data_IF_210791445068
#
_entry.id   IF_210791445068
#
_cell.length_a   1.000
_cell.length_b   1.000
_cell.length_c   1.000
_cell.angle_alpha   90.00
_cell.angle_beta   90.00
_cell.angle_gamma   90.00
#
_symmetry.space_group_name_H-M   'P 1'
#
loop_
_entity.id
_entity.type
_entity.pdbx_description
1 polymer ?
#
# COMPACT_ATOMS: atom_id res chain seq x y z
N UNK A 1 30.97 -31.66 -40.39
CA UNK A 1 30.33 -30.08 -40.71
C UNK A 1 29.62 -29.63 -41.47
N UNK A 2 28.48 -29.26 -40.31
CA UNK A 2 27.21 -28.33 -40.80
C UNK A 2 27.00 -27.22 -40.00
N UNK A 3 27.02 -26.18 -40.47
CA UNK A 3 27.25 -24.92 -39.66
C UNK A 3 25.74 -24.79 -39.43
N UNK A 4 25.32 -24.20 -38.11
CA UNK A 4 24.02 -23.59 -38.37
C UNK A 4 23.77 -22.34 -37.69
N UNK A 5 23.41 -21.51 -39.13
CA UNK A 5 23.51 -20.13 -38.98
C UNK A 5 22.25 -19.78 -38.10
N UNK A 6 22.59 -18.65 -37.22
CA UNK A 6 21.16 -18.38 -36.24
C UNK A 6 21.19 -17.47 -36.43
N UNK A 7 19.55 -16.91 -36.74
CA UNK A 7 19.10 -16.09 -37.22
C UNK A 7 18.80 -15.28 -35.88
N UNK A 8 19.81 -13.77 -36.11
CA UNK A 8 19.01 -12.84 -34.79
C UNK A 8 18.21 -12.59 -34.88
N UNK A 9 17.81 -13.06 -34.08
CA UNK A 9 16.15 -12.63 -33.90
C UNK A 9 16.26 -10.90 -32.70
N UNK A 10 16.22 -9.97 -32.85
CA UNK A 10 16.42 -8.81 -32.41
C UNK A 10 14.80 -8.88 -31.70
N UNK A 11 15.01 -9.30 -30.51
CA UNK A 11 14.13 -9.23 -29.58
C UNK A 11 13.95 -7.72 -29.34
N UNK A 12 12.56 -7.34 -29.52
CA UNK A 12 12.21 -5.92 -29.50
C UNK A 12 11.66 -6.08 -28.43
N UNK A 13 11.93 -5.30 -26.99
CA UNK A 13 11.28 -5.20 -26.01
C UNK A 13 10.29 -4.88 -26.43
N UNK A 14 8.80 -4.59 -26.33
CA UNK A 14 8.04 -4.40 -26.58
C UNK A 14 7.64 -2.92 -25.61
N UNK A 15 7.64 -1.31 -26.69
CA UNK A 15 7.88 -0.56 -26.28
C UNK A 15 6.40 -0.20 -26.15
N UNK A 16 6.20 0.18 -24.54
CA UNK A 16 4.57 0.73 -24.32
C UNK A 16 4.28 1.93 -24.43
N UNK A 17 3.41 2.69 -24.38
CA UNK A 17 2.76 3.55 -24.81
C UNK A 17 3.05 4.04 -22.76
N UNK A 18 3.49 6.06 -23.20
CA UNK A 18 3.60 6.07 -22.20
C UNK A 18 2.50 6.37 -21.08
N UNK A 19 1.59 6.18 -21.80
CA UNK A 19 0.29 6.08 -20.67
C UNK A 19 -0.36 5.07 -20.28
N UNK A 20 0.81 3.70 -20.77
CA UNK A 20 0.02 2.33 -20.94
C UNK A 20 -1.17 2.07 -19.44
N UNK A 21 -0.68 3.00 -18.12
CA UNK A 21 -0.47 2.83 -17.10
C UNK A 21 -2.31 3.08 -16.76
N UNK A 22 -2.48 4.42 -17.58
CA UNK A 22 -4.25 4.69 -17.72
C UNK A 22 -5.19 3.54 -17.99
N UNK A 23 -4.32 2.75 -19.18
CA UNK A 23 -5.52 1.50 -19.81
C UNK A 23 -5.56 0.54 -18.66
N UNK A 24 -4.57 0.25 -17.69
CA UNK A 24 -4.95 -0.91 -16.60
C UNK A 24 -5.69 -0.43 -15.55
N UNK A 25 -5.07 1.16 -15.06
CA UNK A 25 -6.15 1.20 -13.80
C UNK A 25 -7.68 1.46 -14.21
N UNK A 26 -8.07 1.81 -15.64
CA UNK A 26 -9.00 1.86 -16.08
C UNK A 26 -9.93 -0.02 -16.37
N UNK A 27 -8.56 -0.52 -16.88
CA UNK A 27 -9.36 -2.30 -16.42
C UNK A 27 -9.49 -2.81 -14.98
N UNK A 28 -9.21 -1.91 -14.16
CA UNK A 28 -9.47 -2.44 -12.85
C UNK A 28 -10.40 -1.59 -11.98
N UNK A 29 -11.52 -0.71 -12.74
CA UNK A 29 -12.01 0.10 -12.44
C UNK A 29 -13.41 -0.69 -13.21
N UNK A 30 -13.14 -1.01 -14.69
CA UNK A 30 -14.52 -1.70 -15.07
C UNK A 30 -14.54 -2.61 -14.67
N UNK A 31 -13.31 -3.91 -13.98
CA UNK A 31 -13.68 -5.07 -13.47
C UNK A 31 -14.58 -5.14 -12.08
N UNK A 32 -14.23 -4.21 -11.04
CA UNK A 32 -14.92 -4.10 -10.14
C UNK A 32 -16.09 -3.85 -10.49
N UNK A 33 -16.65 -2.59 -11.37
CA UNK A 33 -17.73 -1.90 -11.64
C UNK A 33 -19.06 -3.18 -12.32
N UNK A 34 -18.19 -4.02 -13.04
CA UNK A 34 -19.00 -4.77 -13.90
C UNK A 34 -19.15 -6.34 -12.96
N UNK A 35 -18.37 -6.57 -11.98
CA UNK A 35 -18.26 -8.14 -11.44
C UNK A 35 -18.73 -7.72 -9.52
N UNK A 36 -18.32 -6.59 -9.21
CA UNK A 36 -18.31 -6.52 -8.20
C UNK A 36 -18.99 -4.90 -7.18
N UNK A 37 -20.56 -4.46 -8.61
CA UNK A 37 -20.74 -3.04 -8.22
C UNK A 37 -21.30 -3.25 -6.42
N UNK A 38 -22.11 -4.46 -6.22
CA UNK A 38 -22.77 -4.71 -4.85
C UNK A 38 -21.76 -4.62 -3.42
N UNK A 39 -20.30 -4.94 -3.92
CA UNK A 39 -18.98 -4.98 -3.10
C UNK A 39 -18.41 -3.38 -2.91
N UNK A 40 -18.73 -2.63 -3.65
CA UNK A 40 -18.64 -1.33 -3.63
C UNK A 40 -18.98 -0.24 -2.49
N UNK A 41 -18.62 0.74 -1.77
CA UNK A 41 -19.03 1.57 -0.62
C UNK A 41 -19.67 2.77 -1.48
N UNK A 42 -20.18 3.32 -0.64
CA UNK A 42 -20.64 4.74 -1.75
C UNK A 42 -19.74 6.07 -1.62
N UNK A 43 -18.75 5.75 -0.25
CA UNK A 43 -17.33 6.45 -0.98
C UNK A 43 -16.30 6.04 -2.25
N UNK A 44 -16.34 4.87 -2.39
CA UNK A 44 -15.38 4.47 -3.82
C UNK A 44 -16.48 4.41 -4.60
N UNK A 45 -17.87 4.25 -4.78
CA UNK A 45 -18.52 4.69 -5.85
C UNK A 45 -18.78 6.34 -6.27
N UNK A 46 -18.39 6.93 -5.38
CA UNK A 46 -18.03 8.36 -5.54
C UNK A 46 -16.74 8.81 -5.76
N UNK A 47 -15.49 8.61 -4.99
CA UNK A 47 -14.05 8.18 -5.97
C UNK A 47 -14.14 8.09 -7.48
N UNK A 48 -14.43 7.00 -7.49
CA UNK A 48 -14.94 6.63 -8.94
C UNK A 48 -15.20 7.37 -9.52
N UNK A 49 -16.42 8.03 -9.31
CA UNK A 49 -17.31 8.75 -10.02
C UNK A 49 -16.62 10.37 -10.77
N UNK A 50 -15.43 10.84 -9.37
CA UNK A 50 -15.32 12.06 -9.35
C UNK A 50 -14.12 11.79 -9.98
N UNK A 51 -13.12 10.93 -9.76
CA UNK A 51 -11.82 10.40 -10.90
C UNK A 51 -12.07 10.63 -12.11
N UNK A 52 -12.96 10.03 -12.54
CA UNK A 52 -13.55 9.88 -13.93
C UNK A 52 -13.84 11.40 -14.51
N UNK A 53 -14.18 12.47 -13.66
CA UNK A 53 -14.49 13.54 -14.36
C UNK A 53 -12.78 14.51 -14.16
N UNK A 54 -11.83 14.16 -14.28
CA UNK A 54 -10.84 14.69 -13.88
C UNK A 54 -10.14 14.78 -15.45
N UNK A 55 -9.32 15.65 -15.68
CA UNK A 55 -8.18 15.57 -17.49
C UNK A 55 -7.44 14.30 -17.19
N UNK A 56 -7.13 13.89 -18.42
CA UNK A 56 -6.05 13.04 -18.36
C UNK A 56 -4.81 13.04 -17.79
N UNK A 57 -4.67 14.28 -17.81
CA UNK A 57 -2.91 14.50 -17.26
C UNK A 57 -3.52 14.16 -15.88
N UNK A 58 -4.58 14.90 -15.17
CA UNK A 58 -4.87 14.50 -14.01
C UNK A 58 -5.27 12.83 -13.38
N UNK A 59 -5.76 12.27 -14.11
CA UNK A 59 -5.65 10.97 -14.04
C UNK A 59 -4.42 10.55 -13.92
N UNK A 60 -3.70 10.72 -14.96
CA UNK A 60 -2.10 9.99 -14.64
C UNK A 60 -1.68 10.73 -14.08
N UNK A 61 -1.77 11.36 -13.30
CA UNK A 61 -0.55 11.78 -12.68
C UNK A 61 -1.51 10.59 -10.86
N UNK A 62 -2.72 10.67 -11.01
CA UNK A 62 -3.11 10.51 -9.66
C UNK A 62 -2.85 8.98 -9.63
N UNK A 63 -2.43 8.18 -10.91
CA UNK A 63 -2.48 6.73 -10.89
C UNK A 63 -0.26 6.85 -10.85
N UNK A 64 0.04 7.65 -11.28
CA UNK A 64 1.48 7.86 -10.78
C UNK A 64 1.76 7.94 -9.60
N UNK A 65 1.07 8.85 -8.71
CA UNK A 65 1.04 9.16 -6.99
C UNK A 65 0.76 7.56 -6.33
N UNK A 66 -0.62 6.99 -6.86
CA UNK A 66 -0.94 6.13 -5.67
C UNK A 66 -0.12 4.36 -6.30
N UNK A 67 0.58 4.58 -7.75
CA UNK A 67 1.30 3.71 -7.90
C UNK A 67 3.03 3.72 -6.80
N UNK A 68 3.05 4.79 -6.31
CA UNK A 68 4.19 4.89 -5.59
C UNK A 68 4.56 4.04 -4.28
N UNK A 69 4.97 4.54 -3.22
CA UNK A 69 5.16 4.03 -1.83
C UNK A 69 5.14 5.31 -0.84
N UNK A 70 3.75 4.97 0.04
CA UNK A 70 3.53 6.12 0.79
C UNK A 70 2.44 6.95 0.78
N UNK A 71 2.10 7.96 1.16
CA UNK A 71 1.15 9.00 0.74
C UNK A 71 2.03 10.82 0.78
N UNK A 72 2.84 10.63 1.40
CA UNK A 72 3.18 12.13 1.27
C UNK A 72 4.35 12.35 0.11
N UNK A 73 4.48 13.11 -0.95
CA UNK A 73 5.36 13.35 -2.02
C UNK A 73 5.60 14.69 -2.03
N UNK A 74 7.21 15.14 -2.97
CA UNK A 74 7.34 16.77 -3.07
C UNK A 74 7.06 17.02 -4.40
N UNK A 75 6.50 17.92 -5.02
CA UNK A 75 6.62 18.63 -6.14
C UNK A 75 7.40 18.03 -7.04
N UNK A 76 8.84 18.57 -6.64
CA UNK A 76 10.32 18.93 -6.60
C UNK A 76 10.68 17.29 -7.12
N UNK A 77 9.97 16.25 -6.87
CA UNK A 77 10.51 15.04 -7.08
C UNK A 77 9.30 14.35 -8.15
N UNK A 78 8.29 15.30 -9.05
CA UNK A 78 6.89 14.53 -9.83
C UNK A 78 7.76 15.09 -11.47
N UNK A 79 8.25 14.15 -12.22
CA UNK A 79 8.19 14.43 -13.17
C UNK A 79 7.94 13.42 -14.78
N UNK A 80 7.54 13.95 -15.33
CA UNK A 80 6.43 12.49 -16.40
C UNK A 80 6.48 13.56 -17.36
N UNK A 81 6.90 12.79 -18.57
CA UNK A 81 7.01 13.46 -19.95
C UNK A 81 5.68 13.53 -20.50
N UNK A 82 4.64 12.74 -19.78
CA UNK A 82 3.63 12.67 -20.53
C UNK A 82 2.40 13.40 -19.87
N UNK A 83 2.69 14.38 -18.85
CA UNK A 83 2.20 15.11 -18.19
C UNK A 83 2.47 16.56 -18.46
N UNK A 84 2.29 16.95 -19.36
CA UNK A 84 3.33 18.66 -19.65
C UNK A 84 2.88 19.63 -18.79
N UNK A 85 1.83 19.96 -18.02
CA UNK A 85 1.53 21.06 -17.04
C UNK A 85 1.14 20.53 -16.02
N UNK A 86 1.82 20.06 -15.19
CA UNK A 86 1.91 19.25 -13.85
C UNK A 86 1.72 20.47 -12.40
N UNK A 87 1.65 21.50 -13.12
CA UNK A 87 1.03 22.30 -11.82
C UNK A 87 -0.56 22.31 -12.30
N UNK A 88 -0.94 22.58 -12.97
CA UNK A 88 -2.34 22.99 -13.29
C UNK A 88 -2.90 21.78 -12.98
N UNK A 89 -2.29 20.16 -13.05
CA UNK A 89 -2.81 18.65 -12.90
C UNK A 89 -3.12 18.63 -11.59
N UNK A 90 -1.90 18.87 -10.18
CA UNK A 90 -2.12 19.39 -8.88
C UNK A 90 -3.15 20.51 -8.65
N UNK A 91 -3.50 21.50 -9.08
CA UNK A 91 -4.00 21.84 -9.02
C UNK A 91 -5.93 20.99 -9.21
N UNK A 92 -6.12 20.93 -10.27
CA UNK A 92 -6.88 20.18 -10.51
C UNK A 92 -7.35 18.66 -9.37
N UNK A 93 -6.36 18.00 -9.28
CA UNK A 93 -6.47 16.87 -8.08
C UNK A 93 -6.79 17.61 -6.62
N UNK A 94 -5.82 18.53 -6.43
CA UNK A 94 -6.16 19.62 -5.02
C UNK A 94 -7.92 19.81 -4.83
N UNK A 95 -8.00 20.71 -5.70
CA UNK A 95 -9.93 21.34 -5.85
C UNK A 95 -10.68 20.44 -6.21
N UNK A 96 -10.38 18.76 -6.36
CA UNK A 96 -11.59 17.76 -6.64
C UNK A 96 -10.90 16.94 -5.36
N UNK A 97 -10.74 17.24 -4.54
CA UNK A 97 -10.10 16.73 -3.02
C UNK A 97 -9.42 15.17 -2.88
N UNK A 98 -9.02 14.88 -4.23
CA UNK A 98 -8.04 13.45 -4.53
C UNK A 98 -6.65 14.04 -3.62
N UNK A 99 -6.05 14.81 -3.91
CA UNK A 99 -4.85 15.45 -2.95
C UNK A 99 -5.07 16.39 -2.03
N UNK A 100 -4.17 16.57 -0.84
CA UNK A 100 -3.89 17.80 -0.38
C UNK A 100 -2.48 18.54 -0.94
N UNK A 101 -2.54 20.32 -1.17
CA UNK A 101 -1.00 20.64 -1.61
C UNK A 101 -1.06 22.04 -0.45
N UNK A 102 0.19 21.69 -0.01
CA UNK A 102 0.90 23.19 0.50
C UNK A 102 0.70 24.30 -0.17
N UNK A 103 0.53 24.87 -1.45
CA UNK A 103 0.45 25.76 -2.11
C UNK A 103 -0.13 25.65 -3.54
N UNK A 104 -0.65 26.67 -4.25
CA UNK A 104 -0.57 27.61 -4.37
C UNK A 104 -1.14 28.35 -3.94
N UNK A 105 -2.22 28.35 -2.88
CA UNK A 105 -3.10 29.22 -1.93
C UNK A 105 -2.34 29.37 -0.79
N UNK A 106 -2.15 30.37 -0.18
CA UNK A 106 -2.05 30.79 1.39
C UNK A 106 -2.60 30.04 2.61
N UNK A 107 -4.11 29.60 2.37
CA UNK A 107 -4.48 29.46 3.24
C UNK A 107 -4.96 27.49 2.08
N UNK A 108 -4.32 26.54 3.10
CA UNK A 108 -4.50 25.38 2.24
C UNK A 108 -4.94 24.12 3.59
N UNK A 109 -5.88 23.24 3.33
CA UNK A 109 -6.26 21.87 4.52
C UNK A 109 -5.14 21.35 5.06
N UNK A 110 -3.71 21.13 4.39
CA UNK A 110 -2.92 20.27 4.26
C UNK A 110 -2.13 20.64 5.78
N UNK A 111 -2.78 19.30 6.75
CA UNK A 111 -1.64 19.14 7.79
C UNK A 111 -0.41 18.22 8.18
N UNK A 112 0.56 18.76 8.66
CA UNK A 112 1.31 17.98 8.57
C UNK A 112 2.74 18.24 10.06
N UNK A 113 2.60 17.04 10.61
CA UNK A 113 3.86 17.74 11.80
C UNK A 113 5.14 18.15 11.45
N UNK A 114 5.96 18.10 12.19
CA UNK A 114 7.37 18.49 11.95
C UNK A 114 7.78 17.32 11.28
N UNK A 115 7.75 16.01 12.67
CA UNK A 115 8.17 14.91 12.71
C UNK A 115 7.62 14.46 11.47
N UNK A 116 6.74 14.35 10.70
CA UNK A 116 6.44 13.65 9.32
C UNK A 116 7.11 14.81 8.52
N UNK A 117 6.88 15.62 8.44
CA UNK A 117 7.79 16.70 7.58
C UNK A 117 9.09 15.75 7.62
N UNK A 118 9.63 15.72 8.51
CA UNK A 118 11.10 15.45 8.47
C UNK A 118 11.48 13.64 8.77
N UNK A 119 9.99 12.94 9.04
CA UNK A 119 10.25 11.54 8.27
C UNK A 119 10.09 11.62 6.78
N UNK A 120 9.26 12.14 6.06
CA UNK A 120 8.79 11.63 4.97
C UNK A 120 9.66 12.34 3.75
N UNK A 121 9.48 13.68 3.97
CA UNK A 121 9.66 14.78 3.26
C UNK A 121 11.39 15.49 3.25
N UNK A 122 11.47 15.26 4.26
CA UNK A 122 13.36 16.18 4.52
C UNK A 122 14.80 15.45 3.94
N UNK A 123 15.65 15.50 3.61
CA UNK A 123 16.76 14.80 3.44
C UNK A 123 17.41 15.64 5.24
N UNK A 124 18.67 15.21 5.18
CA UNK A 124 19.20 15.48 6.51
C UNK A 124 19.88 16.71 5.96
N UNK A 125 20.67 17.18 5.46
CA UNK A 125 20.49 18.81 5.06
C UNK A 125 19.40 19.66 4.95
N UNK A 126 18.16 19.05 4.59
CA UNK A 126 17.22 19.94 4.79
C UNK A 126 16.59 20.06 5.87
N UNK A 127 16.58 18.80 6.75
CA UNK A 127 16.27 18.91 8.29
C UNK A 127 16.72 20.67 8.56
N UNK A 128 17.91 20.41 8.79
CA UNK A 128 18.90 21.70 9.33
C UNK A 128 18.75 23.24 9.05
N UNK A 129 18.45 22.97 7.50
CA UNK A 129 17.55 24.10 7.02
C UNK A 129 16.07 24.72 7.39
N UNK A 130 14.98 23.70 7.61
CA UNK A 130 13.95 23.71 8.55
C UNK A 130 13.89 24.23 9.57
N UNK A 131 14.65 23.07 10.54
CA UNK A 131 14.49 23.26 11.83
C UNK A 131 16.16 23.49 12.60
N UNK A 132 16.67 25.05 12.25
CA UNK A 132 17.97 25.35 12.48
C UNK A 132 18.40 25.33 14.09
N UNK A 133 17.48 24.80 15.33
CA UNK A 133 17.91 24.62 16.14
C UNK A 133 18.64 22.69 16.31
N UNK A 134 18.50 22.33 15.64
CA UNK A 134 18.82 20.87 14.97
C UNK A 134 20.33 20.81 14.72
N UNK A 135 20.94 22.24 14.59
CA UNK A 135 22.51 22.84 13.60
C UNK A 135 23.49 22.54 15.24
N UNK A 136 22.46 21.94 16.22
CA UNK A 136 23.82 21.79 17.95
C UNK A 136 23.77 20.20 17.56
N UNK A 137 23.48 19.34 16.99
CA UNK A 137 23.65 17.99 16.55
C UNK A 137 23.92 17.38 15.41
N UNK A 138 24.65 18.25 14.71
CA UNK A 138 25.30 17.94 13.39
C UNK A 138 25.87 16.56 13.09
N UNK A 139 26.28 15.94 14.10
CA UNK A 139 27.02 14.70 13.98
C UNK A 139 26.17 13.87 14.49
N UNK A 140 24.75 13.93 14.82
CA UNK A 140 23.80 12.94 14.99
C UNK A 140 23.18 12.26 13.83
N UNK A 141 22.86 11.20 14.01
CA UNK A 141 21.77 10.53 12.83
C UNK A 141 20.35 10.55 12.60
N UNK A 142 19.95 10.74 11.45
CA UNK A 142 18.44 11.00 11.02
C UNK A 142 17.54 10.82 11.66
N UNK A 143 17.46 9.53 12.34
CA UNK A 143 16.44 9.24 13.60
C UNK A 143 16.29 9.82 14.64
N UNK A 144 17.77 9.97 15.15
CA UNK A 144 18.03 10.62 16.78
C UNK A 144 17.91 12.16 16.32
N UNK A 145 18.25 12.81 14.87
CA UNK A 145 17.33 14.29 15.26
C UNK A 145 16.03 14.56 14.76
N UNK A 146 15.25 13.29 14.19
CA UNK A 146 13.64 13.18 14.16
C UNK A 146 13.01 13.17 15.73
N UNK A 147 13.99 12.24 16.80
CA UNK A 147 13.29 12.30 17.88
C UNK A 147 13.56 13.77 18.43
N UNK A 148 13.98 14.45 18.20
CA UNK A 148 13.94 15.83 18.60
C UNK A 148 12.98 16.90 18.40
N UNK A 149 12.37 16.05 16.87
CA UNK A 149 10.92 17.02 16.53
C UNK A 149 9.83 16.74 17.67
N UNK A 150 9.07 17.85 17.34
CA UNK A 150 7.37 17.90 18.73
C UNK A 150 6.80 17.54 17.03
N UNK A 151 5.22 16.88 17.87
CA UNK A 151 4.52 16.49 17.13
C UNK A 151 3.07 17.50 16.90
N UNK A 152 3.94 19.15 16.34
CA UNK A 152 3.33 20.26 16.07
C UNK A 152 3.30 20.20 14.82
N UNK A 153 1.78 20.88 14.25
CA UNK A 153 1.36 20.88 12.84
C UNK A 153 2.68 22.09 12.17
N UNK A 154 3.35 21.93 11.25
CA UNK A 154 4.51 22.69 10.23
C UNK A 154 3.33 23.94 10.17
N UNK A 155 4.15 25.01 9.94
CA UNK A 155 3.51 26.34 9.20
C UNK A 155 4.31 27.07 8.22
N UNK A 156 5.09 26.71 8.24
CA UNK A 156 6.34 27.20 7.78
C UNK A 156 6.63 26.43 5.99
N UNK A 157 5.45 25.90 5.14
CA UNK A 157 5.59 26.25 4.08
C UNK A 157 6.56 26.55 3.20
N UNK A 158 6.64 28.66 3.46
CA UNK A 158 7.26 29.13 2.48
C UNK A 158 8.39 28.68 2.41
N UNK A 159 9.10 28.47 3.42
CA UNK A 159 10.72 28.21 3.66
C UNK A 159 11.35 26.80 2.90
N UNK A 160 10.25 26.19 2.24
CA UNK A 160 10.35 24.87 1.53
C UNK A 160 10.85 25.50 0.05
N UNK A 161 11.94 24.83 -0.70
CA UNK A 161 11.65 24.94 -1.70
C UNK A 161 10.99 24.14 -3.09
N UNK A 162 9.61 22.92 -1.93
CA UNK A 162 9.02 22.51 -2.76
C UNK A 162 7.32 22.18 -2.14
N UNK A 163 6.73 22.23 -2.91
CA UNK A 163 5.01 21.70 -2.83
C UNK A 163 5.05 20.31 -1.99
N UNK A 164 4.42 20.55 -0.50
CA UNK A 164 4.18 19.23 0.18
C UNK A 164 3.03 17.91 -0.48
N UNK A 165 2.86 17.09 -0.54
CA UNK A 165 1.49 16.83 -1.28
C UNK A 165 1.21 15.37 -0.20
N UNK A 166 -0.51 15.47 -0.34
CA UNK A 166 -0.94 14.31 0.54
C UNK A 166 -2.08 13.90 -0.45
N UNK A 167 -1.45 12.64 -0.64
CA UNK A 167 -2.80 11.70 -1.46
C UNK A 167 -3.61 11.51 -0.22
N UNK A 168 -5.20 11.48 -0.68
CA UNK A 168 -5.91 11.68 0.29
C UNK A 168 -6.50 10.37 -0.15
N UNK A 169 -7.62 9.59 0.75
CA UNK A 169 -8.70 8.49 0.54
C UNK A 169 -7.69 7.44 -0.56
N UNK A 170 -6.54 6.73 -0.54
CA UNK A 170 -5.30 5.78 -1.07
C UNK A 170 -6.54 4.54 -1.03
N UNK A 171 -7.47 3.95 0.34
CA UNK A 171 -8.19 2.83 0.33
C UNK A 171 -8.63 2.48 -0.98
N UNK A 172 -9.32 2.95 -1.91
CA UNK A 172 -9.89 2.83 -2.78
C UNK A 172 -9.35 2.04 -4.26
N UNK A 173 -7.81 2.07 -4.29
CA UNK A 173 -6.96 1.53 -4.79
C UNK A 173 -6.75 0.01 -4.41
N UNK A 174 -6.75 -0.18 -2.99
CA UNK A 174 -6.88 -1.19 -2.30
C UNK A 174 -7.93 -2.37 -2.44
N UNK A 175 -9.30 -1.76 -2.70
CA UNK A 175 -10.26 -2.36 -2.74
C UNK A 175 -10.53 -3.16 -4.33
N UNK A 176 -9.40 -1.83 -5.43
CA UNK A 176 -9.59 -2.84 -6.68
C UNK A 176 -8.92 -3.78 -6.59
N UNK A 177 -7.53 -3.35 -6.34
CA UNK A 177 -6.56 -4.28 -6.91
C UNK A 177 -6.85 -5.60 -5.93
N UNK A 178 -7.66 -5.40 -4.99
CA UNK A 178 -7.92 -6.96 -4.16
C UNK A 178 -9.08 -7.63 -5.23
N UNK A 179 -10.08 -7.12 -5.53
CA UNK A 179 -11.22 -7.55 -6.43
C UNK A 179 -10.85 -7.87 -7.85
N UNK A 180 -9.71 -7.30 -8.01
CA UNK A 180 -8.91 -7.62 -9.74
C UNK A 180 -8.27 -8.91 -9.41
N UNK A 181 -7.21 -9.02 -8.58
CA UNK A 181 -6.09 -10.11 -7.86
C UNK A 181 -6.66 -11.36 -7.36
N UNK A 182 -7.50 -10.62 -6.34
CA UNK A 182 -7.90 -12.02 -5.38
C UNK A 182 -7.05 -12.20 -4.29
N UNK A 183 -5.65 -11.53 -4.07
CA UNK A 183 -4.99 -12.23 -3.28
C UNK A 183 -4.38 -10.20 -2.77
N UNK A 184 -3.08 -10.12 -2.02
CA UNK A 184 -2.28 -8.85 -1.17
C UNK A 184 -1.27 -8.72 -1.85
N UNK A 185 -1.04 -9.56 -2.80
CA UNK A 185 0.30 -9.55 -3.32
C UNK A 185 1.06 -9.01 -4.42
N UNK A 186 -0.15 -8.75 -5.09
CA UNK A 186 -0.10 -8.09 -6.66
C UNK A 186 -0.14 -6.65 -6.57
N UNK A 187 -0.29 -5.56 -7.19
CA UNK A 187 -0.14 -4.49 -6.86
C UNK A 187 -0.29 -3.89 -8.59
N UNK A 188 -0.38 -2.71 -9.12
CA UNK A 188 0.03 -1.94 -10.22
C UNK A 188 1.03 -2.34 -11.40
N UNK A 189 1.96 -2.81 -10.78
CA UNK A 189 3.24 -3.63 -11.15
C UNK A 189 3.04 -4.80 -12.20
N UNK A 190 2.07 -5.79 -11.87
CA UNK A 190 1.36 -6.57 -12.24
C UNK A 190 1.11 -6.31 -13.78
N UNK A 191 0.14 -5.35 -14.17
CA UNK A 191 -0.45 -5.62 -15.39
C UNK A 191 1.21 -5.14 -16.40
N UNK A 192 2.04 -3.94 -15.94
CA UNK A 192 3.27 -4.14 -16.62
C UNK A 192 4.09 -5.11 -16.90
N UNK A 193 4.19 -6.49 -16.07
CA UNK A 193 4.54 -7.54 -16.98
C UNK A 193 3.38 -8.22 -17.26
N UNK A 194 2.11 -8.15 -17.26
CA UNK A 194 1.44 -9.03 -18.36
C UNK A 194 1.70 -7.74 -19.67
N UNK A 195 1.27 -6.51 -19.77
CA UNK A 195 1.79 -6.01 -21.16
C UNK A 195 2.76 -6.12 -21.84
N UNK A 196 3.89 -6.50 -20.88
CA UNK A 196 5.58 -6.87 -21.38
C UNK A 196 5.06 -8.36 -21.78
N UNK A 197 4.17 -9.11 -21.32
CA UNK A 197 4.33 -10.66 -22.08
C UNK A 197 4.82 -11.44 -21.34
N UNK A 198 5.82 -10.98 -20.58
CA UNK A 198 6.02 -11.98 -18.55
C UNK A 198 5.10 -12.94 -18.19
N UNK A 199 3.96 -11.81 -18.24
CA UNK A 199 2.37 -13.08 -17.25
C UNK A 199 1.29 -12.76 -18.16
N UNK A 200 1.03 -14.05 -18.76
CA UNK A 200 -0.52 -14.71 -19.10
C UNK A 200 -1.47 -14.32 -18.55
N UNK A 201 -2.47 -13.73 -17.97
CA UNK A 201 -3.87 -13.95 -17.20
C UNK A 201 -4.71 -15.04 -17.99
N UNK A 202 -4.97 -15.79 -17.40
CA UNK A 202 -6.20 -16.96 -18.20
C UNK A 202 -7.47 -16.16 -18.49
N UNK A 203 -8.02 -15.71 -19.76
CA UNK A 203 -9.10 -15.36 -19.85
C UNK A 203 -10.39 -16.61 -19.39
N UNK A 204 -10.54 -16.54 -18.49
CA UNK A 204 -11.58 -17.21 -18.23
C UNK A 204 -12.84 -16.25 -18.19
N UNK A 205 -13.93 -16.85 -18.53
CA UNK A 205 -15.40 -16.11 -18.83
C UNK A 205 -15.59 -16.02 -16.82
N UNK A 206 -15.34 -14.92 -16.36
CA UNK A 206 -15.73 -14.28 -14.82
C UNK A 206 -17.33 -14.05 -14.72
N UNK A 207 -17.97 -15.26 -14.28
CA UNK A 207 -19.27 -14.42 -14.04
C UNK A 207 -19.55 -14.36 -12.75
N UNK A 208 -20.44 -13.43 -12.70
CA UNK A 208 -21.27 -13.12 -11.30
C UNK A 208 -21.49 -14.43 -10.25
N UNK A 209 -21.72 -15.71 -10.69
CA UNK A 209 -21.59 -17.03 -10.10
C UNK A 209 -20.35 -17.38 -9.57
N UNK A 210 -19.21 -17.09 -10.14
CA UNK A 210 -17.98 -17.82 -10.15
C UNK A 210 -17.05 -16.41 -9.37
N UNK A 211 -17.25 -15.33 -8.39
CA UNK A 211 -16.63 -14.06 -8.50
C UNK A 211 -15.96 -15.09 -6.85
N UNK A 212 -14.97 -14.46 -6.46
CA UNK A 212 -13.86 -14.63 -5.65
C UNK A 212 -15.14 -14.01 -4.49
N UNK A 213 -15.40 -12.83 -4.00
CA UNK A 213 -15.79 -12.23 -2.68
C UNK A 213 -16.94 -12.16 -3.42
N UNK A 214 -17.93 -12.73 -2.63
CA UNK A 214 -19.63 -12.98 -2.59
C UNK A 214 -20.32 -11.42 -1.41
N UNK A 215 -18.96 -11.34 -0.43
CA UNK A 215 -20.12 -10.35 0.57
C UNK A 215 -18.86 -9.08 0.36
N UNK A 216 -18.84 -7.56 0.50
CA UNK A 216 -17.69 -6.86 0.93
C UNK A 216 -17.32 -7.10 2.07
N UNK A 217 -17.93 -7.90 3.22
CA UNK A 217 -17.05 -8.35 4.42
C UNK A 217 -15.64 -9.43 4.00
N UNK A 218 -16.07 -9.84 3.34
CA UNK A 218 -14.90 -11.02 2.81
C UNK A 218 -13.40 -10.09 2.50
N UNK A 219 -14.17 -8.58 1.25
CA UNK A 219 -13.09 -7.57 0.98
C UNK A 219 -12.08 -7.07 2.23
N UNK A 220 -13.10 -6.74 2.94
CA UNK A 220 -13.07 -5.89 4.21
C UNK A 220 -11.86 -6.78 4.88
N UNK A 221 -12.40 -8.23 5.70
CA UNK A 221 -11.47 -9.12 5.75
C UNK A 221 -9.97 -9.33 5.63
N UNK A 222 -9.89 -9.23 3.91
CA UNK A 222 -8.48 -9.69 2.89
C UNK A 222 -7.75 -7.96 3.33
N UNK A 223 -8.63 -6.79 2.95
CA UNK A 223 -8.11 -6.00 3.52
C UNK A 223 -7.21 -5.61 4.93
N UNK A 224 -7.99 -5.94 5.66
CA UNK A 224 -7.30 -6.03 7.45
C UNK A 224 -6.20 -7.09 7.53
N UNK A 225 -6.39 -8.30 6.89
CA UNK A 225 -5.30 -9.17 6.88
C UNK A 225 -4.45 -8.84 6.29
N UNK A 226 -3.99 -7.65 5.42
CA UNK A 226 -2.98 -7.14 4.41
C UNK A 226 -2.28 -6.09 5.41
N UNK A 227 -3.33 -5.38 6.34
CA UNK A 227 -2.60 -4.08 6.65
C UNK A 227 -1.90 -4.64 8.52
N UNK A 228 -2.60 -5.70 9.02
CA UNK A 228 -1.94 -6.56 9.82
C UNK A 228 -0.64 -7.28 9.38
N UNK A 229 -0.62 -7.57 8.34
CA UNK A 229 0.94 -8.42 7.57
C UNK A 229 1.71 -7.38 7.82
N UNK A 230 0.99 -6.27 7.05
CA UNK A 230 2.00 -4.81 6.93
C UNK A 230 2.50 -4.34 7.82
N UNK A 231 2.20 -4.03 8.92
CA UNK A 231 2.39 -3.95 10.62
C UNK A 231 3.31 -4.78 11.37
N UNK A 232 2.95 -5.90 11.06
CA UNK A 232 3.73 -7.11 11.36
C UNK A 232 5.14 -6.74 10.27
N UNK A 233 5.30 -6.99 9.42
CA UNK A 233 6.68 -6.54 8.66
C UNK A 233 7.66 -5.68 8.96
N UNK A 234 6.90 -3.96 9.12
CA UNK A 234 7.24 -3.25 9.25
C UNK A 234 7.51 -2.82 10.95
N UNK A 235 6.73 -3.29 11.71
CA UNK A 235 7.30 -3.08 12.81
C UNK A 235 8.67 -4.10 14.29
N UNK A 236 8.21 -4.09 15.38
CA UNK A 236 9.10 -4.91 16.01
C UNK A 236 9.04 -5.83 16.54
N UNK A 237 9.40 -7.05 16.46
CA UNK A 237 9.05 -8.40 16.34
C UNK A 237 9.36 -8.81 17.90
N UNK A 238 10.11 -7.99 18.64
CA UNK A 238 10.75 -8.46 20.04
C UNK A 238 9.88 -8.02 21.05
N UNK A 239 8.74 -6.87 20.52
CA UNK A 239 8.15 -6.29 21.30
C UNK A 239 6.45 -7.33 21.63
N UNK A 240 6.67 -7.98 22.33
CA UNK A 240 5.28 -9.07 22.56
C UNK A 240 4.03 -8.27 23.10
N UNK A 241 3.73 -6.92 23.54
CA UNK A 241 2.79 -6.55 23.43
C UNK A 241 2.27 -5.80 22.02
N UNK A 242 3.30 -5.40 21.45
CA UNK A 242 2.47 -5.07 19.61
C UNK A 242 2.22 -6.78 19.22
N UNK A 243 2.86 -7.52 19.48
CA UNK A 243 2.62 -8.89 18.56
C UNK A 243 1.22 -8.97 19.29
N UNK A 244 0.75 -9.21 20.10
CA UNK A 244 -0.60 -9.09 20.92
C UNK A 244 -1.62 -8.10 20.51
N UNK A 245 -1.09 -6.81 20.17
CA UNK A 245 -2.23 -5.96 20.37
C UNK A 245 -2.90 -6.13 18.35
N UNK A 246 -1.41 -6.79 17.43
CA UNK A 246 -1.52 -7.35 16.10
C UNK A 246 -2.95 -8.21 16.16
N UNK A 247 -2.15 -9.61 17.02
CA UNK A 247 -3.17 -10.77 16.59
C UNK A 247 -4.53 -10.22 17.42
N UNK A 248 -4.77 -9.61 18.34
CA UNK A 248 -5.76 -8.99 18.62
C UNK A 248 -6.69 -8.33 17.55
N UNK A 249 -6.19 -7.92 16.42
CA UNK A 249 -7.00 -7.03 15.55
C UNK A 249 -7.16 -8.16 14.43
N UNK A 250 -6.53 -9.17 14.83
CA UNK A 250 -7.05 -10.01 13.53
C UNK A 250 -8.76 -10.21 13.12
N UNK A 251 -9.11 -10.44 12.07
CA UNK A 251 -10.81 -10.41 11.95
C UNK A 251 -11.14 -12.25 12.87
N UNK A 252 -12.44 -11.81 12.97
CA UNK A 252 -12.93 -13.11 12.82
C UNK A 252 -12.92 -13.85 12.08
N UNK A 253 -12.84 -15.57 11.83
CA UNK A 253 -12.82 -16.65 11.23
C UNK A 253 -14.02 -16.45 9.64
N UNK A 254 -13.53 -16.77 8.33
CA UNK A 254 -14.28 -16.61 7.88
C UNK A 254 -14.96 -17.76 6.66
N UNK A 255 -16.04 -17.89 6.68
CA UNK A 255 -16.42 -19.21 5.83
C UNK A 255 -15.33 -18.86 4.50
N UNK A 256 -15.29 -18.29 4.00
CA UNK A 256 -14.24 -18.12 2.33
C UNK A 256 -13.26 -18.90 2.65
N UNK A 257 -12.95 -19.98 2.76
CA UNK A 257 -11.49 -21.03 2.58
C UNK A 257 -10.02 -20.43 2.32
N UNK A 258 -10.12 -19.25 1.48
CA UNK A 258 -8.88 -18.91 0.69
C UNK A 258 -8.11 -17.72 2.25
N UNK A 259 -10.00 -17.39 2.50
CA UNK A 259 -8.88 -16.08 3.71
C UNK A 259 -9.31 -16.51 4.98
N UNK A 260 -9.80 -17.76 5.65
CA UNK A 260 -9.72 -18.42 6.38
C UNK A 260 -7.92 -19.21 6.81
N UNK A 261 -7.61 -19.54 5.59
CA UNK A 261 -6.24 -20.17 5.52
C UNK A 261 -5.06 -18.76 5.70
N UNK A 262 -5.55 -17.94 5.02
CA UNK A 262 -4.38 -16.70 4.68
C UNK A 262 -4.12 -16.13 6.28
N UNK A 263 -5.46 -15.60 7.13
CA UNK A 263 -5.98 -15.94 9.00
C UNK A 263 -5.08 -16.37 9.22
N UNK A 264 -5.33 -17.96 9.29
CA UNK A 264 -4.50 -18.88 10.11
C UNK A 264 -3.02 -19.06 10.01
N UNK A 265 -2.30 -18.56 8.85
CA UNK A 265 -1.26 -18.15 8.04
C UNK A 265 -0.52 -17.52 9.35
N UNK A 266 -1.36 -16.02 9.02
CA UNK A 266 -1.15 -14.61 9.65
C UNK A 266 -0.64 -14.87 11.52
N UNK A 267 -1.82 -15.95 12.00
CA UNK A 267 -1.86 -15.79 13.06
C UNK A 267 -0.49 -16.87 13.36
N UNK A 268 -0.26 -18.25 12.95
CA UNK A 268 0.88 -19.03 12.58
C UNK A 268 2.30 -18.14 13.20
N UNK A 269 2.44 -17.12 12.37
CA UNK A 269 3.56 -16.45 11.80
C UNK A 269 3.49 -15.57 13.10
N UNK A 270 2.65 -14.75 13.74
CA UNK A 270 2.87 -13.71 14.87
C UNK A 270 2.97 -14.53 16.19
N UNK A 271 2.08 -15.70 16.20
CA UNK A 271 2.12 -16.39 17.39
C UNK A 271 3.99 -17.11 17.94
N UNK A 272 4.19 -17.74 16.21
CA UNK A 272 5.49 -18.12 16.56
C UNK A 272 6.02 -17.24 17.16
N UNK A 273 6.67 -15.92 16.82
CA UNK A 273 7.03 -14.64 17.60
C UNK A 273 6.86 -14.34 19.23
N UNK A 274 5.94 -14.75 19.75
CA UNK A 274 5.36 -14.39 20.94
C UNK A 274 6.01 -15.98 21.58
N UNK A 275 6.17 -16.86 20.94
CA UNK A 275 6.72 -18.34 21.62
C UNK A 275 8.14 -18.15 21.88
N UNK A 276 9.00 -17.58 20.47
CA UNK A 276 10.14 -17.21 20.80
C UNK A 276 10.35 -16.15 21.80
N UNK A 277 9.62 -15.56 22.36
CA UNK A 277 9.68 -14.49 23.35
C UNK A 277 9.35 -14.98 24.88
N UNK A 278 8.99 -16.27 24.72
CA UNK A 278 8.84 -16.80 25.66
C UNK A 278 7.12 -16.97 26.68
N UNK A 279 6.56 -15.71 25.38
CA UNK A 279 4.92 -15.90 26.16
C UNK A 279 4.24 -16.92 25.54
N UNK A 280 4.74 -18.40 26.09
CA UNK A 280 3.99 -18.98 25.58
C UNK A 280 2.57 -19.69 25.81
N UNK A 281 1.82 -19.15 26.69
CA UNK A 281 0.55 -19.29 27.40
C UNK A 281 -0.30 -18.17 25.72
N UNK A 282 0.11 -17.12 25.49
CA UNK A 282 -0.50 -16.61 24.61
C UNK A 282 -0.41 -16.96 22.94
N UNK A 283 0.57 -17.67 22.72
CA UNK A 283 1.38 -18.29 21.71
C UNK A 283 0.53 -19.18 21.16
N UNK A 284 0.23 -20.80 22.63
CA UNK A 284 -0.88 -21.72 22.85
C UNK A 284 -2.15 -20.99 22.59
N UNK A 285 -2.71 -19.99 23.11
CA UNK A 285 -4.24 -19.91 22.65
C UNK A 285 -4.43 -19.52 21.42
N UNK A 286 -3.37 -18.47 20.65
CA UNK A 286 -3.52 -17.92 19.49
C UNK A 286 -3.39 -19.12 18.07
N UNK A 287 -2.77 -20.37 18.84
CA UNK A 287 -2.10 -21.32 17.68
C UNK A 287 -3.53 -22.40 17.78
N UNK A 288 -4.50 -22.10 18.50
CA UNK A 288 -6.07 -22.90 18.68
C UNK A 288 -6.58 -22.27 17.55
N UNK A 289 -6.39 -21.17 17.90
CA UNK A 289 -7.51 -20.43 16.49
C UNK A 289 -6.94 -20.16 14.97
N UNK A 290 -6.18 -21.01 14.80
CA UNK A 290 -5.72 -21.32 13.46
C UNK A 290 -5.94 -22.79 13.02
N UNK A 291 -6.64 -22.98 12.25
CA UNK A 291 -7.22 -24.28 11.42
C UNK A 291 -6.48 -25.02 10.50
N UNK A 292 -4.70 -24.72 10.48
CA UNK A 292 -3.90 -25.51 9.67
C UNK A 292 -3.23 -26.70 10.46
N UNK A 293 -2.89 -27.78 9.71
CA UNK A 293 -2.74 -28.88 10.51
C UNK A 293 -1.35 -28.80 11.19
N UNK A 294 -0.67 -27.51 10.61
CA UNK A 294 0.97 -27.06 11.57
C UNK A 294 0.54 -26.96 12.57
N UNK A 295 -0.51 -25.91 13.34
CA UNK A 295 -0.60 -25.70 14.51
C UNK A 295 -1.04 -26.69 15.47
N UNK A 296 -1.47 -27.66 14.67
CA UNK A 296 -1.73 -29.20 15.53
C UNK A 296 -0.03 -29.33 16.19
N UNK A 297 0.96 -29.77 15.40
CA UNK A 297 2.38 -30.07 15.38
C UNK A 297 2.83 -28.85 16.44
N UNK A 298 2.73 -27.45 16.23
CA UNK A 298 3.39 -26.85 16.82
C UNK A 298 2.78 -26.57 18.11
N UNK A 299 1.12 -26.62 18.33
CA UNK A 299 0.86 -26.63 19.57
C UNK A 299 1.38 -27.48 20.33
N UNK A 300 1.44 -29.19 19.89
CA UNK A 300 2.17 -30.07 20.84
C UNK A 300 3.63 -29.75 20.69
N UNK A 301 4.63 -29.10 20.22
CA UNK A 301 5.56 -28.72 20.27
C UNK A 301 5.81 -27.88 21.84
N UNK A 302 5.29 -26.76 21.40
CA UNK A 302 4.67 -25.64 22.80
C UNK A 302 4.42 -26.27 24.46
N UNK A 303 3.61 -27.14 24.26
CA UNK A 303 2.81 -27.63 25.12
C UNK A 303 4.26 -28.77 25.78
N UNK A 304 5.23 -29.44 24.68
CA UNK A 304 5.92 -30.01 25.56
C UNK A 304 7.43 -28.93 26.17
N UNK A 305 7.42 -28.31 25.53
CA UNK A 305 8.64 -27.19 25.69
C UNK A 305 8.09 -26.78 27.30
N UNK A 306 6.71 -26.60 27.66
CA UNK A 306 6.35 -26.14 29.12
C UNK A 306 6.49 -27.43 30.43
N UNK A 307 7.06 -28.69 30.02
CA UNK A 307 7.40 -29.48 30.71
C UNK A 307 8.66 -29.95 31.21
N UNK A 308 9.61 -29.29 30.29
CA UNK A 308 11.13 -29.31 30.59
C UNK A 308 11.06 -27.84 31.50
#
# INVERSE_FOLDING_TARGET
>A
MYQATNPLTIETTPQLSPTYYLDNFNRLIEHAQTLYPDLLSDDECHWLSEYKRLSVASQCLMIRLLSRKGCWFRSDKLNYAEIQDLKSALQELNASNFIALSHPTEQHNLVISDLELGLHLLTKPELFSAFPFLMNYKTAKKDELLALLDHQPFDQFRNLSFDCIYVVKSEVIDALLLLFFANTYQDLSQFVLSDLGLNTFENYPLSKQRRFFISREQLNQLLQIRDIQRLYSEGDRKDGEFLEQLLNSIPEESEHRSIARKRSRLINDIARDLERLNQNDQAVFWFKQSVLPQAENDLHASMTSKMS
#
